data_IF_365284670470
#
_entry.id   IF_365284670470
#
_cell.length_a   1.000
_cell.length_b   1.000
_cell.length_c   1.000
_cell.angle_alpha   90.00
_cell.angle_beta   90.00
_cell.angle_gamma   90.00
#
_symmetry.space_group_name_H-M   'P 1'
#
loop_
_entity.id
_entity.type
_entity.pdbx_description
1 polymer ?
#
# COMPACT_ATOMS: atom_id res chain seq x y z
N UNK A 1 7.79 6.34 -25.40
CA UNK A 1 5.96 6.38 -24.93
C UNK A 1 5.34 7.46 -25.53
N UNK A 2 4.59 7.40 -26.52
CA UNK A 2 4.07 8.47 -26.76
C UNK A 2 2.37 8.77 -26.16
N UNK A 3 2.25 9.51 -26.15
CA UNK A 3 0.72 10.21 -25.39
C UNK A 3 -0.28 8.80 -25.75
N UNK A 4 -0.37 8.94 -27.26
CA UNK A 4 -1.32 7.54 -28.16
C UNK A 4 -1.40 6.59 -27.52
N UNK A 5 0.14 5.92 -27.28
CA UNK A 5 0.30 5.00 -26.96
C UNK A 5 0.08 4.60 -25.46
N UNK A 6 0.04 5.69 -24.63
CA UNK A 6 -0.43 5.24 -22.90
C UNK A 6 -2.16 5.46 -23.29
N UNK A 7 -2.75 6.28 -23.75
CA UNK A 7 -4.00 6.37 -24.11
C UNK A 7 -4.73 5.33 -24.69
N UNK A 8 -3.67 4.10 -25.74
CA UNK A 8 -4.31 2.60 -26.24
C UNK A 8 -3.98 1.63 -25.00
N UNK A 9 -2.93 1.52 -24.27
CA UNK A 9 -2.81 0.68 -23.44
C UNK A 9 -3.94 1.17 -22.53
N UNK A 10 -3.92 2.29 -21.78
CA UNK A 10 -5.16 2.27 -20.75
C UNK A 10 -6.24 2.01 -21.34
N UNK A 11 -6.69 2.38 -22.49
CA UNK A 11 -8.12 1.88 -23.01
C UNK A 11 -8.00 0.14 -23.12
N UNK A 12 -6.90 -1.03 -22.87
CA UNK A 12 -6.86 -2.29 -23.33
C UNK A 12 -6.50 -2.70 -22.28
N UNK A 13 -6.50 -1.79 -20.78
CA UNK A 13 -6.77 -2.49 -19.58
C UNK A 13 -8.08 -2.37 -18.83
N UNK A 14 -9.10 -0.74 -19.39
CA UNK A 14 -9.82 -0.73 -18.97
C UNK A 14 -10.87 -1.46 -20.05
N UNK A 15 -10.65 -1.83 -21.06
CA UNK A 15 -11.41 -3.05 -21.93
C UNK A 15 -11.39 -4.32 -20.90
N UNK A 16 -10.25 -4.67 -20.18
CA UNK A 16 -10.05 -5.60 -19.11
C UNK A 16 -10.70 -5.73 -18.30
N UNK A 17 -11.37 -4.40 -17.64
CA UNK A 17 -11.85 -4.72 -16.60
C UNK A 17 -13.56 -4.11 -16.81
N UNK A 18 -14.39 -5.13 -17.18
CA UNK A 18 -15.59 -4.30 -17.68
C UNK A 18 -16.31 -3.27 -16.30
N UNK A 19 -16.32 -3.43 -15.35
CA UNK A 19 -16.14 -2.04 -14.84
C UNK A 19 -15.19 -1.67 -13.81
N UNK A 20 -14.41 -0.97 -13.01
CA UNK A 20 -13.77 -0.61 -12.11
C UNK A 20 -14.68 -0.60 -10.95
N UNK A 21 -14.81 -1.14 -9.81
CA UNK A 21 -15.77 -0.62 -9.06
C UNK A 21 -15.35 0.80 -8.48
N UNK A 22 -16.24 1.35 -8.15
CA UNK A 22 -16.15 2.63 -7.95
C UNK A 22 -15.41 2.79 -6.57
N UNK A 23 -15.23 1.79 -5.71
CA UNK A 23 -14.35 2.34 -4.56
C UNK A 23 -12.53 1.97 -4.71
N UNK A 24 -12.62 1.25 -6.23
CA UNK A 24 -11.20 1.04 -6.47
C UNK A 24 -11.15 2.67 -7.18
N UNK A 25 -12.10 3.00 -7.43
CA UNK A 25 -11.45 4.50 -7.69
C UNK A 25 -11.01 5.56 -6.72
N UNK A 26 -11.63 5.52 -5.43
CA UNK A 26 -11.49 6.30 -4.25
C UNK A 26 -10.53 5.68 -3.66
N UNK A 27 -9.91 4.68 -3.81
CA UNK A 27 -8.61 4.69 -3.28
C UNK A 27 -7.23 4.62 -4.16
N UNK A 28 -7.66 4.91 -5.23
CA UNK A 28 -6.86 5.58 -6.38
C UNK A 28 -6.63 7.36 -6.34
N UNK A 29 -7.50 7.39 -5.53
CA UNK A 29 -7.48 9.36 -5.49
C UNK A 29 -7.44 9.57 -4.11
N UNK A 30 -7.07 8.84 -3.21
CA UNK A 30 -6.73 8.98 -1.16
C UNK A 30 -5.39 9.84 -1.45
N UNK A 31 -5.41 10.79 -0.53
CA UNK A 31 -3.99 12.03 -0.42
C UNK A 31 -3.68 11.51 0.39
N UNK A 32 -3.89 10.61 1.34
CA UNK A 32 -3.46 10.24 2.27
C UNK A 32 -3.45 8.71 2.89
N UNK A 33 -2.32 7.96 3.73
CA UNK A 33 -2.70 6.81 3.58
C UNK A 33 -4.29 6.40 4.70
N UNK A 34 -4.54 7.17 5.71
CA UNK A 34 -5.80 6.96 6.49
C UNK A 34 -6.85 7.20 5.37
N UNK A 35 -6.56 7.92 4.50
CA UNK A 35 -8.02 8.56 3.22
C UNK A 35 -7.88 6.86 2.54
N UNK A 36 -6.58 5.95 2.44
CA UNK A 36 -6.55 4.82 1.73
C UNK A 36 -7.34 3.31 2.34
N UNK A 37 -6.88 4.03 3.61
CA UNK A 37 -7.30 2.93 4.65
C UNK A 37 -9.05 3.10 4.60
N UNK A 38 -9.87 4.00 4.36
CA UNK A 38 -10.89 5.07 4.37
C UNK A 38 -11.46 3.95 3.64
N UNK A 39 -11.06 4.59 2.49
CA UNK A 39 -11.54 3.89 0.91
C UNK A 39 -11.36 2.07 0.62
N UNK A 40 -10.96 1.42 1.33
CA UNK A 40 -10.30 0.24 1.60
C UNK A 40 -10.91 -0.22 2.57
N UNK A 41 -12.02 0.01 3.47
CA UNK A 41 -13.03 -0.62 4.47
C UNK A 41 -14.00 -0.03 4.18
N UNK A 42 -14.53 0.53 2.83
CA UNK A 42 -15.59 0.83 1.89
C UNK A 42 -15.61 -0.17 1.19
N UNK A 43 -14.78 -1.28 0.13
CA UNK A 43 -15.14 -2.00 -0.77
C UNK A 43 -15.45 -3.08 -0.35
N UNK A 44 -16.72 -3.08 -0.45
CA UNK A 44 -17.70 -4.21 -0.84
C UNK A 44 -17.40 -5.59 -1.22
N UNK A 45 -17.80 -6.63 -1.04
CA UNK A 45 -17.93 -7.61 -2.21
C UNK A 45 -16.71 -8.70 -1.96
N UNK A 46 -16.23 -9.39 -2.96
CA UNK A 46 -15.16 -10.52 -3.09
C UNK A 46 -14.27 -9.45 -4.23
N UNK A 47 -14.38 -8.16 -4.18
CA UNK A 47 -13.54 -7.67 -5.51
C UNK A 47 -12.49 -6.86 -4.75
N UNK A 48 -11.79 -7.97 -5.49
CA UNK A 48 -9.99 -7.34 -5.42
C UNK A 48 -9.30 -6.00 -4.01
N UNK A 49 -10.03 -6.31 -3.31
CA UNK A 49 -9.36 -6.28 -1.63
C UNK A 49 -7.86 -5.96 -1.50
N UNK A 50 -7.49 -7.31 -2.23
CA UNK A 50 -5.83 -7.34 -1.84
C UNK A 50 -5.05 -5.99 -2.72
N UNK A 51 -5.77 -6.20 -3.96
CA UNK A 51 -5.30 -4.71 -4.80
C UNK A 51 -5.36 -3.26 -4.28
N UNK A 52 -6.37 -3.46 -3.89
CA UNK A 52 -6.60 -2.01 -3.07
C UNK A 52 -5.67 -1.64 -1.90
N UNK A 53 -5.49 -2.76 -0.96
CA UNK A 53 -4.35 -3.28 0.00
C UNK A 53 -3.08 -2.82 -0.63
N UNK A 54 -2.59 -3.45 -1.52
CA UNK A 54 -1.55 -3.35 -2.24
C UNK A 54 -1.35 -1.56 -3.09
N UNK A 55 -2.35 -0.90 -3.65
CA UNK A 55 -2.18 0.52 -3.66
C UNK A 55 -2.18 1.61 -2.30
N UNK A 56 -2.53 0.92 -1.08
CA UNK A 56 -2.95 1.79 -0.13
C UNK A 56 -1.30 1.78 0.79
N UNK A 57 -0.97 0.19 0.53
CA UNK A 57 0.75 0.31 0.95
C UNK A 57 1.87 0.83 0.28
N UNK A 58 1.26 0.90 -1.24
CA UNK A 58 2.52 1.85 -2.30
C UNK A 58 2.22 3.46 -1.97
N UNK A 59 0.80 3.61 -1.26
CA UNK A 59 0.56 5.33 -1.21
C UNK A 59 1.13 5.46 0.49
N UNK A 60 1.11 4.70 1.26
CA UNK A 60 1.97 4.40 2.16
C UNK A 60 3.38 4.77 2.46
N UNK A 61 4.23 4.26 1.17
CA UNK A 61 5.38 4.10 0.98
C UNK A 61 5.85 5.77 0.53
N UNK A 62 4.97 6.41 -0.04
CA UNK A 62 4.64 7.83 -0.74
C UNK A 62 4.73 8.81 0.16
N UNK A 63 4.17 8.25 1.35
CA UNK A 63 3.99 9.50 2.74
C UNK A 63 5.05 9.58 3.55
N UNK A 64 5.60 8.46 3.77
CA UNK A 64 6.99 7.82 4.12
C UNK A 64 8.36 8.83 3.84
N UNK A 65 8.27 10.03 4.22
CA UNK A 65 9.52 10.51 3.41
C UNK A 65 10.64 10.86 4.40
N UNK A 66 11.95 11.69 4.17
CA UNK A 66 13.02 11.80 4.78
C UNK A 66 13.27 10.37 6.05
N UNK A 67 14.76 10.69 6.58
CA UNK A 67 15.39 9.76 7.57
C UNK A 67 14.47 9.68 8.66
N UNK A 68 13.63 10.60 9.04
CA UNK A 68 12.89 10.81 10.24
C UNK A 68 11.44 10.26 10.70
N UNK A 69 10.95 9.59 10.11
CA UNK A 69 9.35 9.12 9.62
C UNK A 69 9.95 8.10 11.12
N UNK A 70 8.40 8.11 11.54
CA UNK A 70 8.31 6.99 12.79
C UNK A 70 8.08 5.65 12.16
N UNK A 71 8.82 4.76 12.52
CA UNK A 71 8.95 3.72 12.05
C UNK A 71 7.88 2.61 12.44
N UNK A 72 7.98 3.00 13.80
CA UNK A 72 6.52 2.27 14.39
C UNK A 72 5.63 2.47 14.16
N UNK A 73 4.89 3.76 13.70
CA UNK A 73 3.70 4.51 13.58
C UNK A 73 3.25 3.67 12.00
N UNK A 74 4.59 3.62 11.08
CA UNK A 74 4.59 3.10 9.76
C UNK A 74 4.10 2.04 9.70
N UNK A 75 4.66 0.84 10.45
CA UNK A 75 4.12 -0.23 10.32
C UNK A 75 3.39 -1.13 10.97
N UNK A 76 3.04 0.07 11.57
CA UNK A 76 1.17 -0.32 12.51
C UNK A 76 0.62 -0.21 11.17
N UNK A 77 0.69 1.19 10.79
CA UNK A 77 0.09 1.22 9.73
C UNK A 77 -0.27 0.10 8.44
N UNK A 78 1.06 -0.38 8.21
CA UNK A 78 1.02 -1.21 6.80
C UNK A 78 0.39 -2.58 7.45
N UNK A 79 0.86 -3.00 8.81
CA UNK A 79 -0.16 -4.60 8.91
C UNK A 79 -1.51 -3.52 9.20
N UNK A 80 -2.15 -2.52 9.86
CA UNK A 80 -3.51 -2.77 9.92
C UNK A 80 -4.17 -2.51 8.41
N UNK A 81 -3.74 -2.41 7.02
CA UNK A 81 -3.72 -2.34 5.83
C UNK A 81 -3.56 -3.87 4.82
N UNK A 82 -2.37 -4.61 5.52
CA UNK A 82 -2.86 -6.12 5.39
C UNK A 82 -3.82 -6.45 5.69
N UNK A 83 -4.15 -6.82 7.00
CA UNK A 83 -5.20 -6.79 7.76
C UNK A 83 -6.74 -6.70 7.13
N UNK A 84 -7.12 -5.32 6.84
CA UNK A 84 -7.81 -5.11 6.35
C UNK A 84 -7.98 -5.14 4.63
N UNK A 85 -6.81 -5.72 3.92
CA UNK A 85 -7.19 -6.05 3.12
C UNK A 85 -7.28 -7.93 2.38
N UNK A 86 -7.47 -8.46 3.63
CA UNK A 86 -6.83 -9.90 3.54
C UNK A 86 -6.12 -10.72 2.66
N UNK A 87 -4.75 -10.19 3.23
CA UNK A 87 -3.70 -10.52 2.37
C UNK A 87 -3.79 -12.07 3.05
N UNK A 88 -2.88 -13.09 2.24
CA UNK A 88 -2.75 -14.49 2.52
C UNK A 88 -1.36 -14.48 3.55
N UNK A 89 -1.59 -15.24 4.65
CA UNK A 89 -0.81 -15.51 5.40
C UNK A 89 0.73 -14.99 5.42
N UNK A 90 1.56 -15.41 3.79
CA UNK A 90 2.91 -15.62 3.55
C UNK A 90 2.99 -13.84 3.64
N UNK A 91 2.12 -13.21 3.15
CA UNK A 91 2.28 -11.25 3.12
C UNK A 91 1.68 -10.98 4.50
N UNK A 92 0.96 -11.15 5.24
CA UNK A 92 0.81 -10.89 7.14
C UNK A 92 1.61 -11.29 7.95
N UNK A 93 2.66 -12.46 7.72
CA UNK A 93 3.41 -13.02 8.40
C UNK A 93 4.44 -11.60 8.03
N UNK A 94 4.93 -11.32 7.02
CA UNK A 94 6.31 -10.44 6.72
C UNK A 94 5.77 -8.66 7.75
N UNK A 95 4.84 -8.66 7.36
CA UNK A 95 4.48 -7.53 8.20
C UNK A 95 4.80 -7.38 9.61
N UNK A 96 4.03 -8.54 10.24
CA UNK A 96 4.10 -9.33 11.62
C UNK A 96 5.14 -9.36 11.93
N UNK A 97 6.39 -9.98 11.37
CA UNK A 97 7.75 -10.19 11.53
C UNK A 97 8.56 -8.47 11.94
N UNK A 98 7.94 -7.67 10.70
CA UNK A 98 9.08 -6.10 11.02
C UNK A 98 8.13 -5.56 12.07
N UNK A 99 6.67 -5.69 12.33
CA UNK A 99 6.36 -5.22 14.34
C UNK A 99 7.13 -5.44 15.22
N UNK A 100 7.18 -6.65 15.23
CA UNK A 100 8.09 -7.32 15.88
C UNK A 100 9.14 -7.13 16.13
N UNK A 101 9.84 -6.84 14.83
CA UNK A 101 11.62 -6.27 14.81
C UNK A 101 11.43 -4.84 15.24
N UNK A 102 10.58 -3.76 14.84
CA UNK A 102 10.50 -2.33 15.36
C UNK A 102 10.44 -2.57 17.03
N UNK A 103 9.31 -3.52 17.48
CA UNK A 103 9.23 -3.77 18.92
C UNK A 103 10.72 -4.17 19.49
N UNK A 104 11.21 -4.83 19.58
CA UNK A 104 12.41 -5.59 19.94
C UNK A 104 13.65 -4.72 19.49
N UNK A 105 13.66 -3.90 18.73
CA UNK A 105 15.05 -2.77 18.49
C UNK A 105 14.29 -1.64 19.20
N UNK A 106 13.22 -0.45 19.38
CA UNK A 106 12.61 0.06 20.52
C UNK A 106 13.10 0.09 21.99
N UNK A 107 13.11 -1.78 22.26
CA UNK A 107 13.49 -1.98 23.55
C UNK A 107 14.91 -2.30 23.72
N UNK A 108 16.07 -1.94 22.47
CA UNK A 108 17.32 -2.07 22.81
C UNK A 108 17.71 -3.51 22.53
N UNK A 109 16.61 -4.76 22.51
CA UNK A 109 16.68 -6.18 22.45
C UNK A 109 17.35 -6.41 21.30
N UNK A 110 16.97 -6.66 20.42
CA UNK A 110 17.82 -7.03 18.95
C UNK A 110 17.13 -5.86 17.80
N UNK A 111 18.33 -5.77 16.75
CA UNK A 111 18.71 -4.90 15.51
C UNK A 111 18.46 -3.54 15.40
N UNK A 112 18.67 -2.69 14.93
CA UNK A 112 18.52 -1.00 15.38
C UNK A 112 17.17 -0.47 14.11
N UNK A 113 16.54 0.36 14.32
CA UNK A 113 15.45 1.42 14.18
C UNK A 113 16.05 1.42 12.75
N UNK A 114 16.62 2.22 11.90
CA UNK A 114 17.85 2.04 11.05
C UNK A 114 17.83 0.76 10.21
N UNK A 115 17.79 0.03 10.43
CA UNK A 115 17.87 -1.47 9.63
C UNK A 115 16.10 -1.81 9.46
N UNK A 116 15.70 -1.86 10.80
CA UNK A 116 13.27 -1.88 10.75
C UNK A 116 12.99 -0.81 9.59
N UNK A 117 13.30 0.18 9.39
CA UNK A 117 13.59 1.50 8.45
C UNK A 117 13.65 0.67 7.22
N UNK A 118 15.03 0.26 6.94
CA UNK A 118 15.41 -0.29 5.49
C UNK A 118 14.45 -1.64 4.93
N UNK A 119 14.09 -2.38 5.80
CA UNK A 119 13.05 -3.46 5.66
C UNK A 119 12.00 -3.14 5.78
N UNK A 120 11.58 -2.49 6.50
CA UNK A 120 9.98 -1.65 5.72
C UNK A 120 9.99 -1.46 4.35
N UNK A 121 10.88 -0.24 4.09
CA UNK A 121 11.01 0.74 2.83
C UNK A 121 11.13 -1.05 1.93
N UNK A 122 11.65 -1.51 2.12
CA UNK A 122 12.01 -2.62 0.93
C UNK A 122 10.93 -3.86 1.24
N UNK A 123 10.56 -4.31 1.92
CA UNK A 123 9.10 -4.70 1.89
C UNK A 123 7.87 -4.17 1.27
N UNK A 124 7.36 -2.67 1.01
CA UNK A 124 6.95 -1.26 0.94
C UNK A 124 6.97 -1.47 -0.92
N UNK A 125 8.14 -1.43 -1.16
CA UNK A 125 8.77 -1.62 -2.47
C UNK A 125 8.01 -2.35 -3.30
N UNK A 126 7.97 -3.59 -2.87
CA UNK A 126 6.74 -4.79 -3.68
C UNK A 126 5.67 -4.44 -4.40
N UNK A 127 4.75 -3.35 -3.32
CA UNK A 127 3.44 -3.11 -4.09
C UNK A 127 3.59 -1.73 -5.29
N UNK A 128 3.13 -2.29 -5.93
CA UNK A 128 2.96 -0.79 -7.06
C UNK A 128 1.60 0.27 -6.70
N UNK A 129 2.52 1.10 -7.08
CA UNK A 129 1.50 2.24 -7.20
C UNK A 129 0.34 2.27 -7.53
N UNK A 130 -0.98 2.49 -7.48
CA UNK A 130 -2.38 3.32 -8.39
C UNK A 130 -1.59 3.52 -9.70
N UNK A 131 -2.30 3.50 -10.64
CA UNK A 131 -2.55 4.51 -12.16
C UNK A 131 -3.02 5.47 -11.43
N UNK A 132 -2.52 6.44 -11.87
CA UNK A 132 -2.81 7.90 -11.93
C UNK A 132 -3.45 8.43 -13.16
N UNK A 133 -4.76 9.00 -12.20
CA UNK A 133 -6.19 9.02 -13.36
C UNK A 133 -5.46 10.84 -13.42
N UNK A 134 -4.87 11.29 -14.72
CA UNK A 134 -5.01 12.71 -15.00
C UNK A 134 -6.05 12.94 -15.34
N UNK A 135 -7.06 14.00 -14.29
CA UNK A 135 -8.37 14.57 -14.58
C UNK A 135 -8.01 16.18 -15.37
N UNK A 136 -8.19 16.12 -17.13
CA UNK A 136 -8.35 17.22 -17.46
C UNK A 136 -9.34 17.90 -17.26
#
# INVERSE_FOLDING_TARGET
>A
MTPEDAANWAISEIARLDAPPYELIEVSYAKTPLDAIAALASVQGDRDRQMAGAWALARLRESLRGPDFDVRSAAHQAMRIVRAADFRDDIYYRFDTIEDEVSLALTGTYGTLEDCRAHLLNELARYPLPPLHHSG
#
